data_IF_368369618030
#
_entry.id   IF_368369618030
#
_cell.length_a   1.000
_cell.length_b   1.000
_cell.length_c   1.000
_cell.angle_alpha   90.00
_cell.angle_beta   90.00
_cell.angle_gamma   90.00
#
_symmetry.space_group_name_H-M   'P 1'
#
loop_
_entity.id
_entity.type
_entity.pdbx_description
1 polymer ?
#
# COMPACT_ATOMS: atom_id res chain seq x y z
N UNK A 1 -36.14 -1.54 -64.55
CA UNK A 1 -35.23 -1.33 -63.90
C UNK A 1 -34.85 -0.48 -62.70
N UNK A 2 -35.05 0.87 -62.50
CA UNK A 2 -34.89 1.90 -61.78
C UNK A 2 -35.51 1.70 -60.86
N UNK A 3 -36.22 1.51 -60.62
CA UNK A 3 -37.14 1.33 -59.03
C UNK A 3 -37.44 0.07 -58.50
N UNK A 4 -36.47 -0.76 -58.75
CA UNK A 4 -36.36 -1.95 -57.71
C UNK A 4 -35.28 -1.57 -56.68
N UNK A 5 -34.11 -1.07 -57.10
CA UNK A 5 -33.10 -0.66 -56.21
C UNK A 5 -33.22 0.42 -55.34
N UNK A 6 -34.18 1.33 -55.65
CA UNK A 6 -34.24 2.58 -54.94
C UNK A 6 -35.13 2.11 -53.68
N UNK A 7 -35.99 1.31 -53.85
CA UNK A 7 -36.45 0.63 -52.54
C UNK A 7 -35.76 0.05 -51.36
N UNK A 8 -34.74 -0.77 -52.19
CA UNK A 8 -34.01 -1.51 -51.61
C UNK A 8 -32.60 -0.43 -50.52
N UNK A 9 -32.55 0.50 -51.52
CA UNK A 9 -31.25 1.34 -50.66
C UNK A 9 -32.46 2.06 -49.20
N UNK A 10 -33.50 2.64 -49.20
CA UNK A 10 -34.14 3.16 -48.28
C UNK A 10 -34.79 2.28 -47.37
N UNK A 11 -34.48 0.96 -47.28
CA UNK A 11 -34.64 -0.43 -46.41
C UNK A 11 -33.47 -0.33 -45.71
N UNK A 12 -32.17 -0.42 -46.36
CA UNK A 12 -30.54 -0.18 -45.24
C UNK A 12 -30.32 0.86 -44.77
N UNK A 13 -31.27 1.98 -45.51
CA UNK A 13 -30.96 3.75 -44.89
C UNK A 13 -31.87 3.51 -43.28
N UNK A 14 -32.85 2.71 -43.46
CA UNK A 14 -33.65 2.97 -42.18
C UNK A 14 -33.06 2.13 -40.94
N UNK A 15 -32.48 0.70 -41.17
CA UNK A 15 -31.65 -0.09 -40.42
C UNK A 15 -30.71 0.21 -39.72
N UNK A 16 -29.83 1.58 -39.68
CA UNK A 16 -28.73 1.96 -39.27
C UNK A 16 -29.17 2.95 -38.14
N UNK A 17 -30.57 3.37 -38.27
CA UNK A 17 -30.63 4.84 -37.65
C UNK A 17 -31.68 4.06 -36.13
N UNK A 18 -31.80 3.02 -35.78
CA UNK A 18 -31.71 2.29 -34.75
C UNK A 18 -30.71 1.64 -33.86
N UNK A 19 -29.32 2.21 -34.04
CA UNK A 19 -28.13 2.11 -33.27
C UNK A 19 -28.74 2.69 -31.84
N UNK A 20 -29.23 2.31 -30.94
CA UNK A 20 -29.95 2.79 -29.99
C UNK A 20 -27.99 3.02 -29.13
N UNK A 21 -28.42 4.57 -28.62
CA UNK A 21 -26.93 5.07 -28.18
C UNK A 21 -27.17 4.59 -26.64
N UNK A 22 -26.76 3.21 -26.29
CA UNK A 22 -26.70 2.72 -24.95
C UNK A 22 -25.40 3.88 -24.71
N UNK A 23 -25.47 4.40 -23.88
CA UNK A 23 -24.88 5.51 -23.36
C UNK A 23 -24.18 4.62 -21.88
N UNK A 24 -23.42 3.88 -21.53
CA UNK A 24 -23.13 3.48 -20.08
C UNK A 24 -23.56 4.12 -19.38
N UNK A 25 -24.25 3.96 -18.32
CA UNK A 25 -24.84 4.47 -16.93
C UNK A 25 -23.28 4.93 -16.41
N UNK A 26 -22.87 5.68 -16.03
CA UNK A 26 -21.40 5.91 -15.25
C UNK A 26 -21.79 5.34 -13.77
N UNK A 27 -21.71 4.45 -13.86
CA UNK A 27 -21.67 3.52 -12.58
C UNK A 27 -21.17 4.51 -11.40
N UNK A 28 -21.44 4.94 -10.50
CA UNK A 28 -20.98 6.09 -9.61
C UNK A 28 -20.32 5.13 -8.35
N UNK A 29 -19.24 5.28 -8.63
CA UNK A 29 -18.02 4.05 -7.58
C UNK A 29 -18.31 5.11 -6.19
N UNK A 30 -18.78 4.02 -5.60
CA UNK A 30 -19.25 4.58 -4.18
C UNK A 30 -17.97 3.98 -3.55
N UNK A 31 -17.16 4.85 -2.96
CA UNK A 31 -15.88 4.41 -1.62
C UNK A 31 -16.47 4.13 -0.58
N UNK A 32 -15.90 3.12 0.08
CA UNK A 32 -16.38 3.07 0.94
C UNK A 32 -14.95 2.78 1.86
N UNK A 33 -15.34 3.55 3.02
CA UNK A 33 -13.82 3.85 4.01
C UNK A 33 -14.46 3.87 5.38
N UNK A 34 -13.36 3.24 6.21
CA UNK A 34 -13.49 2.93 7.95
C UNK A 34 -12.81 4.10 8.42
N UNK A 35 -13.01 4.63 9.73
CA UNK A 35 -12.23 5.26 10.17
C UNK A 35 -11.04 5.22 10.72
N UNK A 36 -9.52 5.34 10.11
CA UNK A 36 -8.56 5.02 10.38
C UNK A 36 -7.62 4.25 9.31
N UNK A 37 -8.34 4.20 8.45
CA UNK A 37 -8.18 3.40 6.99
C UNK A 37 -6.48 4.03 6.82
N UNK A 38 -5.74 3.34 7.06
CA UNK A 38 -4.48 4.20 6.41
C UNK A 38 -3.76 5.43 6.73
N UNK A 39 -4.82 5.96 8.20
CA UNK A 39 -4.47 7.05 8.40
C UNK A 39 -3.33 7.29 9.26
N UNK A 40 -2.30 8.50 8.92
CA UNK A 40 -1.04 8.53 9.51
C UNK A 40 -1.27 9.41 11.17
N UNK A 41 -0.73 8.84 12.22
CA UNK A 41 -1.33 9.10 13.48
C UNK A 41 -0.32 10.52 13.51
N UNK A 42 0.83 11.02 12.85
CA UNK A 42 1.99 12.04 12.66
C UNK A 42 2.26 11.76 11.22
N UNK A 43 2.84 13.11 11.46
CA UNK A 43 3.53 13.87 10.11
C UNK A 43 5.39 13.92 10.45
N UNK A 44 5.96 13.31 10.07
CA UNK A 44 7.67 13.16 10.00
C UNK A 44 7.92 13.66 8.83
N UNK A 45 9.46 14.35 8.79
CA UNK A 45 10.10 14.26 7.64
C UNK A 45 10.75 13.07 7.18
N UNK A 46 12.07 13.84 6.29
CA UNK A 46 12.86 12.95 6.44
C UNK A 46 13.89 12.28 7.04
N UNK A 47 13.70 11.28 7.85
CA UNK A 47 14.59 10.63 8.85
C UNK A 47 15.60 9.69 8.63
N UNK A 48 17.03 9.90 9.78
CA UNK A 48 17.92 8.82 9.74
C UNK A 48 16.95 7.09 10.46
N UNK A 49 17.48 6.17 10.04
CA UNK A 49 17.15 4.51 10.54
C UNK A 49 17.32 4.96 11.95
N UNK A 50 18.13 5.67 13.10
CA UNK A 50 18.35 5.74 14.35
C UNK A 50 17.17 6.98 14.63
N UNK A 51 16.33 7.04 14.43
CA UNK A 51 15.53 8.61 14.23
C UNK A 51 14.32 7.86 14.30
N UNK A 52 14.56 6.71 14.19
CA UNK A 52 12.83 5.68 14.09
C UNK A 52 12.79 5.30 15.37
N UNK A 53 11.73 4.69 15.74
CA UNK A 53 11.44 3.64 16.86
C UNK A 53 10.06 2.92 17.00
N UNK A 54 10.04 1.83 17.38
CA UNK A 54 8.98 1.03 17.36
C UNK A 54 7.72 1.34 17.46
N UNK A 55 7.09 2.24 18.13
CA UNK A 55 5.82 2.98 17.93
C UNK A 55 5.43 3.66 16.28
N UNK A 56 6.42 4.30 16.14
CA UNK A 56 6.03 4.88 14.76
C UNK A 56 5.13 3.77 13.76
N UNK A 57 4.06 3.50 13.00
CA UNK A 57 3.94 2.57 12.51
C UNK A 57 4.11 3.04 10.55
N UNK A 58 3.64 1.72 9.90
CA UNK A 58 4.74 1.81 8.50
C UNK A 58 3.94 3.26 7.62
N UNK A 59 2.37 3.40 7.59
CA UNK A 59 1.89 4.56 7.20
C UNK A 59 2.64 6.27 7.79
N UNK A 60 3.20 6.01 8.96
CA UNK A 60 4.15 7.17 9.76
C UNK A 60 4.98 7.13 9.31
N UNK A 61 6.01 6.32 8.84
CA UNK A 61 7.54 6.24 8.14
C UNK A 61 7.23 6.33 6.63
N UNK A 62 6.37 5.24 6.14
CA UNK A 62 5.92 6.03 4.37
C UNK A 62 6.24 7.67 4.27
N UNK A 63 5.19 8.19 4.91
CA UNK A 63 4.98 9.46 4.66
C UNK A 63 6.27 10.56 4.65
N UNK A 64 7.04 10.14 5.89
CA UNK A 64 8.81 10.80 5.94
C UNK A 64 9.58 10.19 4.38
N UNK A 65 9.39 8.89 3.91
CA UNK A 65 10.01 8.34 2.93
C UNK A 65 9.64 9.79 1.28
N UNK A 66 8.46 10.05 1.41
CA UNK A 66 7.72 10.78 0.70
C UNK A 66 8.61 12.35 0.84
N UNK A 67 8.94 12.82 1.81
CA UNK A 67 9.95 13.69 2.03
C UNK A 67 11.27 13.07 1.87
N UNK A 68 12.02 12.43 1.96
CA UNK A 68 13.06 12.08 1.46
C UNK A 68 13.37 11.93 -0.35
N UNK A 69 12.64 11.41 -0.82
CA UNK A 69 12.21 11.53 -2.10
C UNK A 69 12.53 12.81 -2.73
N UNK A 70 11.46 13.68 -2.25
CA UNK A 70 10.99 15.36 -2.71
C UNK A 70 12.81 16.05 -2.07
N UNK A 71 13.89 15.51 -1.45
CA UNK A 71 14.94 15.81 -1.31
C UNK A 71 16.25 15.34 -1.68
N UNK A 72 15.34 14.12 -2.74
CA UNK A 72 16.73 13.17 -3.36
C UNK A 72 17.32 12.16 -2.60
N UNK A 73 16.71 12.36 -0.72
CA UNK A 73 17.93 11.52 -0.36
C UNK A 73 17.35 10.18 0.14
N UNK A 74 18.03 9.51 -1.32
CA UNK A 74 17.78 8.09 -1.51
C UNK A 74 17.97 6.85 -0.32
N UNK A 75 19.51 6.97 0.34
CA UNK A 75 19.50 6.29 1.39
C UNK A 75 18.67 6.05 2.56
N UNK A 76 18.71 7.38 2.77
CA UNK A 76 17.58 7.29 4.36
C UNK A 76 15.90 7.07 4.17
N UNK A 77 15.68 7.57 2.86
CA UNK A 77 14.76 7.06 1.97
C UNK A 77 14.58 4.95 1.94
N UNK A 78 15.75 4.27 1.32
CA UNK A 78 15.81 2.82 1.82
C UNK A 78 15.67 2.18 2.64
N UNK A 79 16.40 3.10 3.72
CA UNK A 79 16.35 2.17 5.23
C UNK A 79 15.10 2.87 5.70
N UNK A 80 14.54 3.92 5.67
CA UNK A 80 12.96 3.67 6.10
C UNK A 80 11.91 2.95 5.39
N UNK A 81 12.21 2.83 4.02
CA UNK A 81 11.54 2.00 3.40
C UNK A 81 11.77 0.39 3.70
N UNK A 82 12.41 -0.03 4.14
CA UNK A 82 13.01 -1.23 4.82
C UNK A 82 12.55 -1.23 6.28
N UNK A 83 12.66 -0.88 6.72
CA UNK A 83 11.95 -0.46 8.24
C UNK A 83 10.19 -0.59 8.00
N UNK A 84 9.86 0.26 7.46
CA UNK A 84 8.57 0.41 7.52
C UNK A 84 8.13 -1.15 6.51
N UNK A 85 8.49 -1.85 5.58
CA UNK A 85 8.00 -2.92 5.19
C UNK A 85 8.55 -3.95 6.37
N UNK A 86 9.37 -3.89 6.99
CA UNK A 86 9.61 -4.92 7.95
C UNK A 86 8.87 -5.11 8.52
N UNK A 87 8.33 -3.89 9.30
CA UNK A 87 6.96 -3.82 10.35
C UNK A 87 5.95 -4.39 9.56
N UNK A 88 5.27 -3.63 8.23
CA UNK A 88 4.14 -4.00 7.15
C UNK A 88 4.39 -5.40 7.44
N UNK A 89 5.36 -6.14 6.89
CA UNK A 89 5.38 -7.62 7.27
C UNK A 89 5.47 -8.50 8.84
N UNK A 90 5.57 -7.93 9.48
CA UNK A 90 4.97 -8.14 10.27
C UNK A 90 3.73 -8.32 11.16
N UNK A 91 3.08 -6.70 10.76
CA UNK A 91 1.63 -6.59 11.02
C UNK A 91 0.63 -7.75 9.97
N UNK A 92 1.28 -8.03 8.92
CA UNK A 92 0.29 -8.96 8.26
C UNK A 92 0.72 -10.61 8.90
N UNK A 93 1.51 -11.06 9.95
CA UNK A 93 1.94 -11.84 10.74
C UNK A 93 0.71 -12.15 11.50
N UNK A 94 0.42 -10.68 12.48
CA UNK A 94 -0.64 -10.89 13.90
C UNK A 94 -1.97 -9.97 13.11
N UNK A 95 -1.94 -9.44 11.94
CA UNK A 95 -3.84 -9.22 11.38
C UNK A 95 -4.17 -10.73 11.33
N UNK A 96 -5.53 -11.17 11.88
CA UNK A 96 -6.25 -12.42 11.53
C UNK A 96 -7.10 -12.17 9.81
N UNK A 97 -7.48 -10.85 9.59
CA UNK A 97 -8.11 -10.40 7.85
C UNK A 97 -7.20 -10.56 7.11
N UNK A 98 -6.77 -11.37 6.29
CA UNK A 98 -5.91 -11.58 5.07
C UNK A 98 -6.34 -10.68 4.41
N UNK A 99 -7.89 -9.73 3.96
CA UNK A 99 -7.77 -8.83 3.47
C UNK A 99 -7.08 -7.47 3.57
N UNK A 100 -7.08 -6.79 4.68
CA UNK A 100 -6.18 -6.45 5.57
C UNK A 100 -5.07 -6.23 4.70
N UNK A 101 -4.16 -7.07 4.87
CA UNK A 101 -2.95 -7.22 4.09
C UNK A 101 -2.19 -6.59 2.64
N UNK A 102 -3.73 -6.08 2.19
CA UNK A 102 -3.66 -5.24 0.70
C UNK A 102 -3.28 -3.55 1.36
N UNK A 103 -3.36 -3.51 2.28
CA UNK A 103 -3.01 -1.96 2.86
C UNK A 103 -1.49 -2.04 3.08
N UNK A 104 -0.72 -2.81 2.89
CA UNK A 104 0.97 -2.52 2.52
C UNK A 104 1.30 -1.82 1.32
N UNK A 105 0.08 -2.80 0.03
CA UNK A 105 0.47 -2.19 -1.20
C UNK A 105 -0.21 -0.75 -1.38
N UNK A 106 -1.34 -0.97 -1.10
CA UNK A 106 -1.87 0.64 -0.93
C UNK A 106 -1.50 1.44 -0.36
N UNK A 107 -1.09 1.56 0.79
CA UNK A 107 -0.02 2.14 1.17
C UNK A 107 1.29 2.71 0.58
N UNK A 108 2.10 1.73 -0.35
CA UNK A 108 2.92 2.06 -1.06
C UNK A 108 3.08 2.85 -2.36
N UNK A 109 1.74 2.59 -2.85
CA UNK A 109 1.30 3.00 -4.05
C UNK A 109 0.47 4.80 -3.72
N UNK A 110 -0.09 4.99 -2.71
CA UNK A 110 -0.61 6.52 -2.03
C UNK A 110 0.76 7.07 -1.97
N UNK A 111 2.04 6.49 -1.24
CA UNK A 111 2.92 7.01 -0.59
C UNK A 111 3.92 7.86 -2.11
N UNK A 112 4.05 7.07 -3.05
CA UNK A 112 4.59 6.81 -4.47
C UNK A 112 4.23 7.47 -5.31
N UNK A 113 2.67 8.13 -5.16
CA UNK A 113 2.04 8.66 -6.07
C UNK A 113 2.27 10.21 -6.67
N UNK A 114 3.31 10.54 -6.81
CA UNK A 114 3.88 12.17 -6.44
C UNK A 114 5.34 12.16 -7.07
N UNK A 115 6.16 10.51 -6.98
CA UNK A 115 7.34 10.36 -6.90
C UNK A 115 7.93 10.16 -8.29
N UNK A 116 8.75 10.82 -9.21
CA UNK A 116 8.70 10.18 -10.47
C UNK A 116 9.77 9.07 -11.16
N UNK A 117 9.22 8.79 -12.26
CA UNK A 117 10.23 8.00 -12.55
C UNK A 117 11.61 7.46 -12.06
N UNK A 118 12.40 8.71 -12.34
CA UNK A 118 13.33 8.65 -11.87
C UNK A 118 14.17 8.48 -10.10
N UNK A 119 12.68 8.94 -10.01
CA UNK A 119 12.88 8.47 -7.71
C UNK A 119 12.88 7.55 -7.63
N UNK A 120 11.80 6.86 -8.35
CA UNK A 120 11.40 5.01 -8.26
C UNK A 120 12.82 4.52 -8.32
N UNK A 121 13.29 4.73 -9.65
CA UNK A 121 14.84 3.96 -9.67
C UNK A 121 15.69 4.08 -8.75
N UNK A 122 16.20 5.28 -8.80
CA UNK A 122 16.52 5.77 -7.90
C UNK A 122 16.44 4.93 -6.29
N UNK A 123 15.59 5.13 -5.94
CA UNK A 123 15.05 4.75 -4.51
C UNK A 123 15.48 3.39 -4.74
N UNK A 124 15.07 2.89 -5.74
CA UNK A 124 15.16 0.98 -6.07
C UNK A 124 16.79 0.82 -5.73
N UNK A 125 17.50 1.38 -6.96
CA UNK A 125 19.06 1.52 -6.32
C UNK A 125 19.32 1.23 -5.19
N UNK A 126 18.85 2.39 -4.52
CA UNK A 126 19.50 2.69 -3.41
C UNK A 126 18.81 1.31 -2.19
N UNK A 127 17.65 1.09 -2.56
CA UNK A 127 17.40 -0.46 -1.72
C UNK A 127 18.07 -1.73 -1.63
N UNK A 128 18.45 -1.84 -3.04
CA UNK A 128 19.26 -2.85 -3.13
C UNK A 128 20.95 -2.53 -2.79
N UNK A 129 21.32 -1.52 -2.80
CA UNK A 129 22.62 -1.23 -2.30
C UNK A 129 22.55 -1.02 -0.96
N UNK A 130 21.47 -0.85 -0.30
CA UNK A 130 21.19 -0.94 1.71
C UNK A 130 21.15 -2.61 1.91
N UNK A 131 20.61 -3.38 1.13
CA UNK A 131 20.23 -4.42 1.41
C UNK A 131 21.69 -5.17 1.67
N UNK A 132 22.96 -4.47 0.60
CA UNK A 132 23.85 -5.60 1.40
C UNK A 132 25.16 -4.65 2.14
N UNK A 133 24.19 -4.10 2.82
CA UNK A 133 25.16 -2.99 4.03
C UNK A 133 24.65 -3.99 5.35
N UNK A 134 26.55 -4.71 6.01
CA UNK A 134 25.96 -4.82 7.16
C UNK A 134 25.50 -4.60 8.31
N UNK A 135 25.64 -3.22 8.42
CA UNK A 135 25.28 -1.92 9.10
C UNK A 135 23.56 -1.94 9.66
N UNK A 136 22.94 -2.03 8.01
CA UNK A 136 21.65 -2.17 8.12
C UNK A 136 20.47 -2.93 8.68
N UNK A 137 20.77 -4.54 8.92
CA UNK A 137 20.43 -5.72 9.68
C UNK A 137 20.82 -5.25 11.39
N UNK A 138 21.72 -4.69 11.81
CA UNK A 138 22.17 -4.35 12.90
C UNK A 138 21.24 -3.72 13.38
N UNK A 139 20.48 -2.21 12.94
CA UNK A 139 19.95 -0.84 12.98
C UNK A 139 18.33 -1.42 12.96
N UNK A 140 18.09 -2.32 12.37
CA UNK A 140 16.96 -2.80 12.22
C UNK A 140 16.63 -3.24 13.49
N UNK A 141 17.67 -4.73 13.92
CA UNK A 141 17.58 -5.45 15.03
C UNK A 141 17.25 -5.18 16.47
N UNK A 142 17.98 -3.43 16.33
CA UNK A 142 18.30 -2.36 17.46
C UNK A 142 16.97 -1.89 17.23
N UNK A 143 16.59 -1.46 16.33
CA UNK A 143 14.94 -0.82 16.38
C UNK A 143 13.87 -1.52 17.22
N UNK A 144 13.72 -3.19 17.05
CA UNK A 144 12.92 -4.28 17.50
C UNK A 144 12.00 -3.95 16.84
N UNK A 145 10.76 -5.20 17.44
CA UNK A 145 9.43 -5.53 16.92
C UNK A 145 8.81 -4.07 17.14
N UNK A 146 7.53 -4.31 16.56
CA UNK A 146 6.44 -2.96 16.53
C UNK A 146 5.64 -3.18 17.94
N UNK A 147 5.99 -1.47 18.96
CA UNK A 147 5.28 -1.54 19.94
C UNK A 147 3.85 -0.83 19.69
N UNK A 148 3.38 -0.97 18.38
CA UNK A 148 2.04 -0.23 18.48
C UNK A 148 1.04 -1.51 18.06
N UNK A 149 -0.29 -1.15 18.29
CA UNK A 149 -1.38 -1.81 17.72
C UNK A 149 -1.92 -1.49 16.40
N UNK A 150 -1.73 -2.26 15.57
CA UNK A 150 -2.21 -2.29 13.48
C UNK A 150 -3.53 -2.19 12.99
N UNK A 151 -3.81 -1.12 13.60
CA UNK A 151 -5.32 -0.45 13.79
C UNK A 151 -5.24 0.30 12.26
N UNK A 152 -4.27 0.93 11.57
CA UNK A 152 -4.39 1.11 10.21
C UNK A 152 -4.26 -0.12 9.20
N UNK A 153 -3.80 -1.38 9.69
CA UNK A 153 -4.38 -2.33 8.55
C UNK A 153 -5.38 -3.17 8.87
N UNK A 154 -5.62 -2.96 10.53
CA UNK A 154 -6.87 -4.13 10.55
C UNK A 154 -8.43 -3.30 9.78
N UNK A 155 -8.64 -1.85 9.96
CA UNK A 155 -9.70 -0.86 9.90
C UNK A 155 -9.67 -0.85 7.95
N UNK A 156 -8.55 -1.21 7.53
CA UNK A 156 -8.35 -1.77 6.04
C UNK A 156 -8.88 -2.48 4.85
N UNK A 157 -8.86 -3.93 6.64
CA UNK A 157 -9.54 -5.27 5.85
C UNK A 157 -10.92 -5.17 5.90
N UNK A 158 -11.50 -6.03 5.01
CA UNK A 158 -12.98 -6.51 4.66
C UNK A 158 -13.87 -6.73 6.35
N UNK A 159 -13.38 -7.07 7.07
CA UNK A 159 -13.94 -7.47 8.38
C UNK A 159 -14.05 -6.08 9.07
N UNK A 160 -13.34 -4.84 8.49
CA UNK A 160 -13.78 -3.73 9.34
C UNK A 160 -15.25 -3.08 9.01
N UNK A 161 -16.14 -4.10 8.34
CA UNK A 161 -17.18 -3.78 7.75
C UNK A 161 -18.43 -4.58 7.62
N UNK A 162 -17.67 -5.81 7.79
CA UNK A 162 -18.46 -6.98 7.65
C UNK A 162 -18.66 -7.71 9.31
N UNK A 163 -17.93 -7.52 10.00
CA UNK A 163 -17.98 -8.13 11.57
C UNK A 163 -17.92 -7.61 12.35
N UNK A 164 -18.48 -7.80 13.46
CA UNK A 164 -18.21 -7.21 14.97
C UNK A 164 -17.12 -6.97 15.40
N UNK A 165 -16.64 -5.36 15.51
CA UNK A 165 -15.37 -4.53 16.22
C UNK A 165 -14.81 -5.52 17.59
N UNK A 166 -15.86 -6.34 18.03
CA UNK A 166 -15.23 -7.34 19.12
C UNK A 166 -13.98 -8.02 18.75
N UNK A 167 -14.07 -8.86 17.39
CA UNK A 167 -13.11 -9.87 17.38
C UNK A 167 -11.80 -9.03 17.29
N UNK A 168 -11.20 -7.63 17.40
CA UNK A 168 -10.25 -7.47 17.88
C UNK A 168 -8.92 -7.46 16.60
N UNK A 169 -9.30 -8.28 15.36
CA UNK A 169 -8.56 -8.22 13.96
C UNK A 169 -7.44 -8.39 14.45
N UNK A 170 -6.61 -9.20 15.74
CA UNK A 170 -5.50 -10.29 15.72
C UNK A 170 -5.37 -11.54 15.90
N UNK A 171 -4.65 -12.44 15.59
CA UNK A 171 -4.30 -13.87 15.49
C UNK A 171 -4.17 -13.92 17.18
N UNK A 172 -4.87 -15.14 17.45
CA UNK A 172 -4.73 -15.55 19.09
C UNK A 172 -3.63 -16.20 19.22
N UNK A 173 -2.65 -16.10 20.64
CA UNK A 173 -2.04 -16.66 20.86
C UNK A 173 -0.57 -16.28 20.42
N UNK A 174 -0.42 -15.16 19.47
CA UNK A 174 0.32 -14.67 18.73
C UNK A 174 1.98 -14.84 19.20
N UNK A 175 2.33 -15.43 18.42
CA UNK A 175 4.43 -15.50 18.68
C UNK A 175 5.18 -14.46 17.76
N UNK A 176 5.22 -13.31 18.52
CA UNK A 176 5.84 -12.53 18.29
C UNK A 176 7.10 -12.21 18.25
N UNK A 177 7.60 -13.08 18.97
CA UNK A 177 8.93 -13.32 18.88
C UNK A 177 9.81 -13.84 17.51
N UNK A 178 8.91 -15.00 17.36
CA UNK A 178 8.99 -15.80 16.05
C UNK A 178 8.70 -15.10 14.85
N UNK A 179 7.69 -14.22 14.50
CA UNK A 179 7.09 -13.50 14.01
C UNK A 179 8.45 -12.15 13.50
N UNK A 180 8.69 -11.66 14.39
CA UNK A 180 9.74 -10.63 14.57
C UNK A 180 11.15 -11.41 13.90
N UNK A 181 11.56 -11.85 14.16
CA UNK A 181 12.47 -13.03 13.34
C UNK A 181 12.29 -13.38 11.82
N UNK A 182 11.14 -13.96 11.44
CA UNK A 182 10.75 -14.11 10.38
C UNK A 182 10.25 -12.64 9.75
N UNK A 183 9.93 -11.83 10.17
CA UNK A 183 9.97 -10.16 9.26
C UNK A 183 11.72 -9.46 9.27
N UNK A 184 12.56 -10.47 9.84
CA UNK A 184 13.72 -10.00 9.59
C UNK A 184 14.40 -10.94 8.50
N UNK A 185 13.84 -11.90 9.15
CA UNK A 185 14.36 -13.22 7.90
C UNK A 185 13.97 -13.06 6.46
N UNK A 186 12.51 -12.01 6.09
CA UNK A 186 12.18 -12.11 4.89
C UNK A 186 12.22 -10.89 4.13
N UNK A 187 12.27 -9.49 4.85
CA UNK A 187 12.84 -8.05 4.23
C UNK A 187 14.23 -7.37 4.27
N UNK A 188 14.45 -7.28 5.52
CA UNK A 188 16.06 -7.28 5.23
C UNK A 188 17.03 -8.50 4.74
N UNK A 189 16.69 -9.74 4.87
CA UNK A 189 17.47 -11.14 4.73
C UNK A 189 18.17 -10.65 5.99
N UNK A 190 18.12 -10.37 7.42
CA UNK A 190 18.78 -10.73 8.24
C UNK A 190 17.99 -12.16 9.10
#
# INVERSE_FOLDING_TARGET
>A
MKTKYLVLIVLVIAAVALGMSIQPEAQQVQNYETEGNLKPTEQIGCLQLSELNAKMTPVVIFNGIAECLAAENYVDAADMYTAAMTYGFFDTLRVSDQTAHQGLMVMRMNSFQAATQEDLVAMQEAIELRLTEPGLCEAIKQLGAPEYHPSYMIEHGMDAFTEPKEKGGLVKDFDAEGAWQHALNTVPKC
#
